data_IF_337702312119
#
_entry.id   IF_337702312119
#
_cell.length_a   1.000
_cell.length_b   1.000
_cell.length_c   1.000
_cell.angle_alpha   90.00
_cell.angle_beta   90.00
_cell.angle_gamma   90.00
#
_symmetry.space_group_name_H-M   'P 1'
#
loop_
_entity.id
_entity.type
_entity.pdbx_description
1 polymer ?
#
# COMPACT_ATOMS: atom_id res chain seq x y z
N UNK A 1 -7.45 11.01 -13.79
CA UNK A 1 -6.81 10.31 -12.88
C UNK A 1 -5.04 11.23 -12.78
N UNK A 2 -4.59 11.99 -12.02
CA UNK A 2 -3.73 12.41 -11.99
C UNK A 2 -2.22 11.91 -11.94
N UNK A 3 -1.66 11.32 -12.93
CA UNK A 3 -0.57 10.57 -12.96
C UNK A 3 0.27 10.64 -12.24
N UNK A 4 0.50 11.90 -11.77
CA UNK A 4 1.95 12.48 -10.83
C UNK A 4 1.83 11.99 -9.78
N UNK A 5 0.52 11.38 -9.18
CA UNK A 5 0.49 10.73 -7.46
C UNK A 5 0.61 9.43 -7.74
N UNK A 6 0.89 8.46 -9.21
CA UNK A 6 1.05 7.21 -9.12
C UNK A 6 2.98 6.76 -8.91
N UNK A 7 3.67 8.37 -8.81
CA UNK A 7 5.03 8.22 -8.63
C UNK A 7 5.71 9.13 -7.46
N UNK A 8 5.59 8.61 -5.41
CA UNK A 8 6.25 9.68 -4.86
C UNK A 8 6.73 10.26 -4.80
N UNK A 9 7.14 11.90 -4.96
CA UNK A 9 7.68 13.06 -4.85
C UNK A 9 9.64 12.72 -4.71
N UNK A 10 9.47 12.17 -3.43
CA UNK A 10 11.37 11.56 -3.02
C UNK A 10 11.92 10.43 -3.81
N UNK A 11 10.68 9.60 -4.44
CA UNK A 11 11.21 8.83 -5.36
C UNK A 11 11.37 9.04 -6.93
N UNK A 12 10.40 9.75 -7.06
CA UNK A 12 10.47 10.66 -8.76
C UNK A 12 12.00 10.92 -8.46
N UNK A 13 12.19 12.16 -7.39
CA UNK A 13 13.46 13.06 -7.44
C UNK A 13 14.64 12.14 -7.13
N UNK A 14 14.73 10.85 -6.34
CA UNK A 14 15.59 10.44 -6.05
C UNK A 14 16.17 9.14 -7.30
N UNK A 15 15.03 8.40 -8.05
CA UNK A 15 15.28 7.99 -8.88
C UNK A 15 15.24 8.64 -10.54
N UNK A 16 15.06 9.49 -10.56
CA UNK A 16 15.60 10.27 -12.05
C UNK A 16 14.24 10.10 -12.99
N UNK A 17 13.27 10.11 -12.46
CA UNK A 17 11.72 9.46 -13.29
C UNK A 17 10.60 10.09 -13.17
N UNK A 18 10.01 10.16 -13.75
CA UNK A 18 8.43 11.03 -14.15
C UNK A 18 7.27 9.87 -14.65
N UNK A 19 6.23 10.07 -14.08
CA UNK A 19 5.72 8.86 -14.74
C UNK A 19 4.74 9.75 -16.10
N UNK A 20 4.49 9.12 -17.27
CA UNK A 20 4.53 9.17 -18.45
C UNK A 20 2.77 8.64 -18.83
N UNK A 21 2.37 7.77 -18.30
CA UNK A 21 1.41 6.71 -18.91
C UNK A 21 1.51 5.72 -17.47
N UNK A 22 0.20 5.55 -17.80
CA UNK A 22 -0.33 4.16 -16.83
C UNK A 22 -1.70 3.56 -17.60
N UNK A 23 -1.51 2.26 -17.70
CA UNK A 23 -2.58 1.33 -18.66
C UNK A 23 -1.94 -0.01 -17.66
N UNK A 24 -3.04 -0.60 -16.92
CA UNK A 24 -3.81 -1.65 -15.88
C UNK A 24 -2.78 -1.62 -15.30
N UNK A 25 -1.71 -2.66 -14.99
CA UNK A 25 -0.74 -3.11 -13.91
C UNK A 25 0.35 -2.20 -14.61
N UNK A 26 0.65 -1.50 -16.07
CA UNK A 26 1.78 -1.05 -16.28
C UNK A 26 2.02 0.31 -16.21
N UNK A 27 2.70 1.07 -15.21
CA UNK A 27 3.48 2.03 -15.13
C UNK A 27 4.76 2.60 -16.33
N UNK A 28 4.57 3.96 -16.87
CA UNK A 28 5.52 3.87 -17.90
C UNK A 28 6.33 5.26 -17.49
N UNK A 29 7.86 4.99 -17.32
CA UNK A 29 8.56 6.09 -16.57
C UNK A 29 9.12 6.63 -17.40
N UNK A 30 9.62 7.92 -17.48
CA UNK A 30 10.99 8.48 -18.32
C UNK A 30 11.97 8.84 -17.28
N UNK A 31 12.95 8.69 -17.74
CA UNK A 31 14.64 8.50 -16.99
C UNK A 31 15.40 9.41 -18.37
N UNK A 32 16.68 9.64 -17.55
CA UNK A 32 17.44 10.53 -18.68
C UNK A 32 18.35 9.44 -18.39
N UNK A 33 18.75 8.00 -18.30
CA UNK A 33 19.24 7.09 -19.31
C UNK A 33 18.33 5.23 -18.45
N UNK A 34 18.78 4.68 -19.02
CA UNK A 34 18.05 3.31 -18.69
C UNK A 34 18.54 2.68 -17.45
N UNK A 35 17.38 2.51 -16.37
CA UNK A 35 18.11 2.52 -14.76
C UNK A 35 18.82 0.89 -15.22
N UNK A 36 19.75 0.81 -13.85
CA UNK A 36 20.76 -0.63 -13.77
C UNK A 36 19.01 -1.53 -13.30
N UNK A 37 19.33 -2.64 -13.77
CA UNK A 37 18.36 -3.76 -13.34
C UNK A 37 17.69 -4.05 -11.96
N UNK A 38 18.83 -3.70 -10.98
CA UNK A 38 18.01 -3.50 -9.28
C UNK A 38 17.69 -2.26 -9.59
N UNK A 39 18.19 -1.27 -10.19
CA UNK A 39 16.56 -0.08 -9.74
C UNK A 39 15.55 -0.13 -10.65
N UNK A 40 15.30 -0.72 -11.77
CA UNK A 40 14.08 -1.21 -12.19
C UNK A 40 13.24 -1.91 -11.19
N UNK A 41 13.88 -3.15 -10.83
CA UNK A 41 13.15 -4.21 -9.69
C UNK A 41 12.68 -3.69 -8.71
N UNK A 42 13.99 -2.82 -8.19
CA UNK A 42 13.19 -1.35 -6.82
C UNK A 42 12.35 -1.00 -6.84
N UNK A 43 11.90 -0.02 -8.35
CA UNK A 43 11.03 0.96 -9.14
C UNK A 43 9.61 0.03 -9.24
N UNK A 44 10.05 -1.10 -10.00
CA UNK A 44 8.76 -1.99 -10.08
C UNK A 44 7.90 -2.73 -8.36
N UNK A 45 8.55 -2.97 -7.74
CA UNK A 45 8.71 -3.36 -6.17
C UNK A 45 7.79 -2.00 -5.68
N UNK A 46 8.71 -0.78 -5.34
CA UNK A 46 8.18 0.12 -4.69
C UNK A 46 6.96 0.49 -5.12
N UNK A 47 6.45 0.37 -6.52
CA UNK A 47 5.45 1.17 -6.62
C UNK A 47 4.13 -0.26 -7.32
N UNK A 48 4.57 -1.59 -7.07
CA UNK A 48 3.73 -2.08 -7.13
C UNK A 48 3.43 -2.61 -8.38
N UNK A 49 4.00 -2.17 -9.42
CA UNK A 49 3.50 -2.18 -10.99
C UNK A 49 4.42 -2.62 -11.42
N UNK A 50 4.69 -3.18 -12.96
CA UNK A 50 5.39 -3.46 -13.97
C UNK A 50 6.12 -1.93 -14.28
N UNK A 51 7.37 -1.82 -14.13
CA UNK A 51 7.86 -0.37 -14.92
C UNK A 51 8.30 -0.66 -16.18
N UNK A 52 7.88 0.11 -17.08
CA UNK A 52 8.83 0.46 -18.13
C UNK A 52 9.37 1.89 -18.74
N UNK A 53 10.43 2.18 -19.16
CA UNK A 53 11.30 3.59 -19.13
C UNK A 53 11.06 3.68 -21.05
N UNK A 54 11.19 4.93 -20.83
CA UNK A 54 11.12 6.10 -21.99
C UNK A 54 12.30 6.80 -21.80
N UNK A 55 13.35 6.72 -22.70
CA UNK A 55 14.19 8.09 -22.45
C UNK A 55 14.11 9.05 -23.09
N UNK A 56 14.51 9.93 -22.17
CA UNK A 56 14.15 11.29 -22.09
C UNK A 56 15.66 12.27 -22.21
N UNK A 57 15.46 13.62 -22.69
CA UNK A 57 16.86 14.29 -22.55
C UNK A 57 16.69 14.52 -20.66
N UNK A 58 18.12 14.85 -20.24
CA UNK A 58 18.29 15.00 -18.51
C UNK A 58 17.88 16.50 -18.77
N UNK A 59 17.78 17.54 -19.54
CA UNK A 59 16.99 18.95 -19.07
C UNK A 59 15.68 18.58 -19.56
N UNK A 60 14.47 17.78 -20.26
CA UNK A 60 13.72 17.28 -19.79
C UNK A 60 13.23 16.94 -18.50
N UNK A 61 13.75 15.77 -18.20
CA UNK A 61 13.33 15.31 -17.13
C UNK A 61 13.72 16.42 -15.59
N UNK A 62 14.69 17.33 -15.73
CA UNK A 62 14.86 18.02 -14.64
C UNK A 62 13.78 19.15 -14.41
N UNK A 63 13.13 19.97 -15.74
CA UNK A 63 11.92 20.50 -16.04
C UNK A 63 11.06 19.54 -15.87
N UNK A 64 10.79 18.50 -15.82
CA UNK A 64 9.33 17.78 -15.53
C UNK A 64 9.52 17.79 -13.48
N UNK A 65 10.24 17.20 -13.40
CA UNK A 65 10.70 16.79 -11.61
C UNK A 65 10.56 18.47 -11.11
N UNK A 66 10.54 19.95 -11.31
CA UNK A 66 10.79 20.88 -10.77
C UNK A 66 9.32 21.21 -11.49
N UNK A 67 8.38 21.36 -12.24
CA UNK A 67 7.05 21.62 -12.77
C UNK A 67 6.09 20.97 -11.73
N UNK A 68 6.39 19.27 -11.82
CA UNK A 68 5.55 18.54 -10.81
C UNK A 68 5.60 18.16 -9.56
N UNK A 69 6.76 18.09 -8.92
CA UNK A 69 7.21 17.82 -8.16
C UNK A 69 7.75 18.88 -6.85
N UNK A 70 8.15 20.34 -7.38
CA UNK A 70 8.57 21.40 -7.21
C UNK A 70 7.70 21.90 -5.31
N UNK A 71 6.87 21.79 -5.88
CA UNK A 71 5.61 22.43 -4.68
C UNK A 71 5.76 20.53 -3.74
N UNK A 72 5.66 19.74 -4.02
CA UNK A 72 5.32 19.07 -2.85
C UNK A 72 6.89 18.71 -2.29
N UNK A 73 7.94 19.10 -2.95
CA UNK A 73 9.09 19.01 -2.38
C UNK A 73 9.12 20.37 -1.21
N UNK A 74 9.00 21.47 -1.22
CA UNK A 74 8.73 22.79 -0.66
C UNK A 74 7.59 22.31 0.10
N UNK A 75 6.78 21.71 0.38
CA UNK A 75 5.54 20.58 1.29
C UNK A 75 7.13 20.32 2.31
N UNK A 76 7.62 19.31 2.02
CA UNK A 76 8.51 18.18 2.78
C UNK A 76 9.08 19.14 3.45
N UNK A 77 9.68 20.17 3.11
CA UNK A 77 10.43 21.33 4.30
C UNK A 77 10.23 21.49 5.40
N UNK A 78 8.29 21.41 5.37
CA UNK A 78 7.79 21.80 6.53
C UNK A 78 7.27 21.17 7.14
N UNK A 79 7.48 19.78 6.79
CA UNK A 79 6.66 18.51 7.35
C UNK A 79 7.90 17.37 7.06
N UNK A 80 8.97 18.02 8.18
CA UNK A 80 10.10 17.20 8.12
C UNK A 80 9.92 16.19 9.25
N UNK A 81 8.88 15.13 9.10
CA UNK A 81 8.90 13.57 9.87
C UNK A 81 8.87 13.05 8.65
N UNK A 82 9.62 12.15 8.78
CA UNK A 82 10.56 10.92 7.64
C UNK A 82 9.55 9.80 7.66
N UNK A 83 8.37 10.17 6.99
CA UNK A 83 7.13 9.28 7.30
C UNK A 83 7.64 8.22 6.17
N UNK A 84 8.46 6.91 7.22
CA UNK A 84 8.39 5.60 6.53
C UNK A 84 7.24 5.01 5.53
N UNK A 85 7.57 4.36 4.34
CA UNK A 85 6.03 3.74 3.72
C UNK A 85 6.51 2.21 4.72
N UNK A 86 4.96 1.71 4.75
CA UNK A 86 5.05 0.23 5.42
C UNK A 86 4.06 -0.47 4.08
N UNK A 87 4.35 -1.68 3.71
CA UNK A 87 3.36 -2.26 2.88
C UNK A 87 3.34 -3.81 3.46
N UNK A 88 2.28 -4.31 3.21
CA UNK A 88 1.81 -5.86 3.61
C UNK A 88 1.14 -6.36 2.23
N UNK A 89 1.60 -7.77 2.47
CA UNK A 89 1.58 -8.93 1.68
C UNK A 89 0.85 -9.79 2.02
N UNK A 90 -0.89 -9.44 1.90
CA UNK A 90 -2.05 -10.22 2.55
C UNK A 90 -1.58 -12.13 1.89
N UNK A 91 -1.34 -12.02 0.31
CA UNK A 91 -0.80 -13.33 -0.12
C UNK A 91 0.30 -14.24 0.73
N UNK A 92 0.86 -13.31 1.59
CA UNK A 92 2.42 -14.18 1.98
C UNK A 92 2.08 -14.44 3.34
N UNK A 93 0.72 -14.00 4.07
CA UNK A 93 0.35 -14.47 5.63
C UNK A 93 0.26 -15.48 5.72
N UNK A 94 0.25 -16.25 7.29
CA UNK A 94 0.29 -17.62 7.59
C UNK A 94 -0.07 -17.71 9.07
N UNK A 95 -0.24 -18.80 9.53
CA UNK A 95 -0.63 -18.67 11.04
C UNK A 95 0.57 -20.05 11.56
N UNK A 96 1.03 -19.62 12.40
CA UNK A 96 2.24 -19.88 13.17
C UNK A 96 1.95 -20.06 14.40
N UNK A 97 1.51 -21.54 14.90
CA UNK A 97 0.22 -21.95 16.24
C UNK A 97 -0.46 -20.64 16.42
N UNK A 98 -0.43 -20.29 17.37
CA UNK A 98 -1.71 -18.90 17.81
C UNK A 98 -1.10 -17.75 17.75
N UNK A 99 -0.53 -17.67 16.60
CA UNK A 99 -0.25 -16.18 15.98
C UNK A 99 -0.88 -16.22 14.41
N UNK A 100 -1.49 -15.36 14.08
CA UNK A 100 -1.31 -14.74 12.35
C UNK A 100 -0.06 -13.85 11.94
N UNK A 101 0.79 -14.29 11.41
CA UNK A 101 2.01 -13.92 10.78
C UNK A 101 1.75 -13.13 9.75
N UNK A 102 1.91 -11.53 9.55
CA UNK A 102 1.54 -10.17 8.64
C UNK A 102 2.95 -10.62 8.11
N UNK A 103 3.14 -10.41 6.42
CA UNK A 103 4.28 -9.92 6.30
C UNK A 103 4.76 -8.40 5.89
N UNK A 104 5.27 -7.94 6.25
CA UNK A 104 5.60 -6.45 6.01
C UNK A 104 6.51 -6.25 5.32
N UNK A 105 7.21 -4.93 4.71
CA UNK A 105 8.39 -5.08 3.92
C UNK A 105 7.97 -2.85 3.82
N UNK A 106 9.34 -2.14 4.42
CA UNK A 106 8.92 -0.95 4.60
C UNK A 106 10.58 -0.15 4.17
N UNK A 107 10.40 1.09 3.71
CA UNK A 107 11.68 2.00 3.55
C UNK A 107 11.70 3.09 5.01
N UNK A 108 12.78 3.12 5.72
CA UNK A 108 12.53 4.34 6.44
C UNK A 108 14.14 5.33 6.12
N UNK A 109 13.65 6.46 5.89
CA UNK A 109 14.89 7.01 5.35
C UNK A 109 15.31 6.38 3.94
N UNK A 110 16.20 6.07 3.75
CA UNK A 110 17.38 5.45 2.66
C UNK A 110 17.34 3.75 2.71
N UNK A 111 16.85 3.25 3.72
CA UNK A 111 17.42 1.95 4.41
C UNK A 111 15.54 1.19 4.21
N UNK A 112 15.79 -0.09 3.25
CA UNK A 112 15.04 -1.06 3.08
C UNK A 112 15.00 -1.83 4.02
N UNK A 113 13.83 -2.67 5.18
CA UNK A 113 13.75 -3.67 5.76
C UNK A 113 12.33 -4.67 5.08
N UNK A 114 12.89 -5.76 5.82
CA UNK A 114 12.16 -6.81 5.36
C UNK A 114 11.59 -7.22 6.59
N UNK A 115 10.14 -7.85 7.27
CA UNK A 115 10.00 -8.54 8.38
C UNK A 115 8.80 -9.09 8.67
N UNK A 116 8.45 -9.17 10.22
CA UNK A 116 6.68 -9.83 9.69
C UNK A 116 6.08 -9.25 11.33
N UNK A 117 4.90 -8.66 11.32
CA UNK A 117 4.73 -8.45 12.63
C UNK A 117 3.46 -9.78 12.76
N UNK A 118 3.64 -9.93 14.40
CA UNK A 118 2.65 -11.28 14.64
C UNK A 118 1.53 -10.65 15.95
N UNK A 119 0.67 -11.30 15.04
CA UNK A 119 -0.70 -10.80 16.22
C UNK A 119 -1.02 -12.07 16.60
N UNK A 120 -0.79 -12.06 17.71
CA UNK A 120 -1.17 -12.89 19.39
C UNK A 120 -3.26 -13.31 18.96
N UNK A 121 -3.54 -14.31 19.54
CA UNK A 121 -4.72 -14.51 19.94
C UNK A 121 -5.86 -13.23 20.14
N UNK A 122 -5.25 -13.03 21.40
CA UNK A 122 -6.00 -11.73 22.21
C UNK A 122 -5.29 -10.25 21.38
N UNK A 123 -4.37 -10.16 20.90
CA UNK A 123 -3.73 -8.73 19.61
C UNK A 123 -5.49 -8.40 19.31
N UNK A 124 -5.40 -6.73 19.57
CA UNK A 124 -7.22 -6.55 19.25
C UNK A 124 -7.26 -5.90 17.62
N UNK A 125 -5.85 -6.08 16.45
CA UNK A 125 -6.48 -6.15 15.66
C UNK A 125 -6.41 -7.21 14.51
N UNK A 126 -6.21 -8.80 15.54
CA UNK A 126 -6.24 -10.08 14.70
C UNK A 126 -7.18 -10.05 14.19
N UNK A 127 -8.57 -9.65 14.57
CA UNK A 127 -9.37 -9.94 13.66
C UNK A 127 -10.06 -9.36 12.87
N UNK A 128 -9.38 -8.00 12.46
CA UNK A 128 -9.06 -7.15 11.31
C UNK A 128 -8.23 -7.71 10.32
N UNK A 129 -6.91 -8.26 10.77
CA UNK A 129 -6.08 -9.12 9.76
C UNK A 129 -6.46 -10.11 9.47
N UNK A 130 -7.01 -10.89 10.14
CA UNK A 130 -7.88 -12.38 9.81
C UNK A 130 -9.05 -12.15 8.39
N UNK A 131 -9.42 -11.12 8.94
CA UNK A 131 -11.03 -10.34 7.58
C UNK A 131 -10.03 -10.14 6.60
N UNK A 132 -9.27 -9.21 6.47
CA UNK A 132 -8.21 -8.70 5.18
C UNK A 132 -7.69 -9.54 4.65
N UNK A 133 -7.10 -11.18 5.00
CA UNK A 133 -6.36 -11.72 4.05
C UNK A 133 -7.48 -12.96 3.59
N UNK A 134 -8.40 -12.93 4.27
CA UNK A 134 -10.01 -13.63 3.84
C UNK A 134 -10.60 -12.67 2.40
N UNK A 135 -10.47 -11.91 2.43
CA UNK A 135 -11.32 -11.00 1.37
C UNK A 135 -10.41 -10.79 0.17
N UNK A 136 -10.37 -11.69 -1.33
CA UNK A 136 -10.16 -11.91 -2.30
C UNK A 136 -9.64 -10.25 -2.80
N UNK A 137 -10.86 -9.56 -2.87
CA UNK A 137 -9.83 -8.05 -3.19
C UNK A 137 -8.76 -8.17 -2.51
N UNK A 138 -8.47 -7.75 -1.50
CA UNK A 138 -7.46 -7.44 -1.16
C UNK A 138 -6.20 -8.77 -0.76
N UNK A 139 -6.53 -9.54 -1.19
CA UNK A 139 -5.90 -11.04 -1.12
C UNK A 139 -4.40 -10.95 -2.25
N UNK A 140 -4.99 -10.07 -3.43
CA UNK A 140 -4.22 -9.94 -4.54
C UNK A 140 -3.39 -9.06 -4.81
N UNK A 141 -3.16 -8.03 -3.75
CA UNK A 141 -1.94 -7.06 -4.50
C UNK A 141 -1.16 -6.80 -2.77
N UNK A 142 -0.31 -5.57 -3.31
CA UNK A 142 0.49 -5.47 -1.93
C UNK A 142 -0.60 -3.72 -1.30
N UNK A 143 -0.35 -3.86 -0.03
CA UNK A 143 -1.68 -3.22 0.45
C UNK A 143 -0.42 -2.12 0.95
N UNK A 144 -0.19 -0.49 0.55
CA UNK A 144 0.12 0.63 1.64
C UNK A 144 -0.55 0.78 2.90
N UNK A 145 0.14 1.27 3.74
CA UNK A 145 0.00 1.47 5.15
C UNK A 145 -0.79 2.82 5.02
N UNK A 146 -0.91 3.68 4.10
CA UNK A 146 -2.13 5.03 3.60
C UNK A 146 -3.18 4.54 3.43
N UNK A 147 -3.51 3.05 3.39
CA UNK A 147 -5.11 2.23 2.97
C UNK A 147 -5.78 2.15 4.03
N UNK A 148 -4.82 1.36 5.28
CA UNK A 148 -5.23 0.51 6.49
C UNK A 148 -6.68 1.24 6.77
N UNK A 149 -6.26 2.68 7.33
CA UNK A 149 -7.38 3.55 7.74
C UNK A 149 -8.78 3.27 7.12
N UNK A 150 -8.58 3.40 5.51
CA UNK A 150 -9.86 3.44 5.23
C UNK A 150 -10.67 2.05 4.92
N UNK A 151 -9.55 0.84 4.73
CA UNK A 151 -10.21 -0.53 4.90
C UNK A 151 -10.47 -0.89 5.86
N UNK A 152 -9.99 -0.51 7.25
CA UNK A 152 -10.05 -0.67 8.73
C UNK A 152 -11.73 -0.14 8.67
N UNK A 153 -12.19 0.90 8.43
CA UNK A 153 -13.58 1.90 8.28
C UNK A 153 -14.67 0.92 7.52
N UNK A 154 -13.92 -0.26 6.48
CA UNK A 154 -14.71 -0.80 5.73
C UNK A 154 -15.01 -2.07 6.53
N UNK A 155 -14.29 -2.74 7.26
CA UNK A 155 -14.61 -3.54 7.95
C UNK A 155 -15.42 -3.45 9.44
N UNK A 156 -15.05 -2.27 10.11
CA UNK A 156 -16.08 -1.53 10.99
C UNK A 156 -17.47 -1.57 10.77
N UNK A 157 -17.65 -1.36 9.16
CA UNK A 157 -19.09 -1.43 9.03
C UNK A 157 -19.54 -2.78 8.89
N UNK A 158 -18.75 -3.62 8.15
CA UNK A 158 -19.06 -5.19 8.14
C UNK A 158 -19.23 -5.87 9.36
N UNK A 159 -18.88 -5.77 10.35
CA UNK A 159 -18.68 -6.32 11.47
C UNK A 159 -20.02 -5.77 12.75
N UNK A 160 -20.74 -4.74 12.50
CA UNK A 160 -21.58 -3.88 13.12
C UNK A 160 -22.63 -4.75 12.47
N UNK A 161 -22.52 -4.56 10.88
CA UNK A 161 -23.41 -5.74 9.93
C UNK A 161 -24.00 -7.20 10.35
N UNK A 162 -23.02 -7.65 10.93
CA UNK A 162 -23.11 -9.00 11.41
C UNK A 162 -23.45 -8.93 12.75
N UNK A 163 -23.25 -8.74 13.32
CA UNK A 163 -23.72 -8.18 15.15
C UNK A 163 -24.78 -7.77 15.05
N UNK A 164 -25.53 -6.99 13.76
CA UNK A 164 -27.39 -7.03 13.90
C UNK A 164 -27.84 -8.42 13.57
N UNK A 165 -27.08 -9.06 12.38
CA UNK A 165 -27.92 -10.26 11.99
C UNK A 165 -27.78 -11.11 12.45
N UNK A 166 -26.36 -11.27 13.52
CA UNK A 166 -26.55 -12.37 14.84
C UNK A 166 -27.73 -12.29 15.74
N UNK A 167 -27.85 -10.71 16.33
CA UNK A 167 -29.01 -10.68 17.83
C UNK A 167 -30.28 -11.03 16.97
N UNK A 168 -30.58 -10.30 15.41
CA UNK A 168 -31.90 -11.05 14.74
C UNK A 168 -32.32 -12.36 14.99
N UNK A 169 -31.31 -13.19 14.50
CA UNK A 169 -31.82 -14.70 14.33
C UNK A 169 -32.27 -15.12 16.12
N UNK A 170 -31.34 -14.45 17.12
CA UNK A 170 -31.56 -15.02 17.94
C UNK A 170 -32.87 -14.45 19.41
N UNK A 171 -33.67 -13.67 18.48
CA UNK A 171 -34.73 -13.09 19.10
C UNK A 171 -35.93 -13.52 18.57
N UNK A 172 -36.33 -14.40 17.70
CA UNK A 172 -36.89 -15.02 17.33
C UNK A 172 -37.99 -16.38 17.58
N UNK A 173 -36.61 -16.94 18.24
CA UNK A 173 -36.89 -17.88 18.92
C UNK A 173 -37.84 -18.37 20.58
N UNK A 174 -38.25 -16.70 20.94
CA UNK A 174 -38.76 -17.25 22.27
C UNK A 174 -40.65 -16.66 21.67
N UNK A 175 -41.81 -17.07 21.27
CA UNK A 175 -42.59 -17.45 21.73
C UNK A 175 -43.55 -18.10 21.09
N UNK A 176 -43.78 -19.62 21.21
CA UNK A 176 -45.12 -20.22 21.08
C UNK A 176 -44.75 -21.25 21.77
N UNK A 177 -45.83 -21.48 22.66
CA UNK A 177 -45.75 -22.61 23.77
C UNK A 177 -46.62 -21.78 25.28
N UNK A 178 -48.22 -21.67 25.05
CA UNK A 178 -48.80 -21.24 25.87
C UNK A 178 -49.89 -22.38 25.89
#
# INVERSE_FOLDING_TARGET
MDITSSVPAPLAMEMRVIPVRESGRTLVLASDCKPAAEAQEKLAFILNREVRFVIRSRSWIDAQLELLYRSAAEQKVNSAEDEGVTWFWPACHYLDGDKLIVKVSGWEGMEHWTGAQEFPLDHPDRAFWNWLITVDHYGKGLLDEREIPKIRRIWNHFRQRKDVRDNSINSDDGSNGS
#
